data_IF_533041120788
#
_entry.id   IF_533041120788
#
_cell.length_a   1.000
_cell.length_b   1.000
_cell.length_c   1.000
_cell.angle_alpha   90.00
_cell.angle_beta   90.00
_cell.angle_gamma   90.00
#
_symmetry.space_group_name_H-M   'P 1'
#
loop_
_entity.id
_entity.type
_entity.pdbx_description
1 polymer ?
#
# COMPACT_ATOMS: atom_id res chain seq x y z
N UNK A 1 23.74 -42.74 -28.94
CA UNK A 1 22.30 -42.07 -29.54
C UNK A 1 23.12 -40.61 -30.19
N UNK A 2 23.08 -40.20 -31.29
CA UNK A 2 23.47 -39.04 -31.90
C UNK A 2 22.56 -37.94 -31.42
N UNK A 3 22.80 -37.23 -30.61
CA UNK A 3 21.74 -35.54 -30.84
C UNK A 3 22.04 -35.01 -31.81
N UNK A 4 20.88 -35.29 -32.99
CA UNK A 4 20.49 -34.93 -34.02
C UNK A 4 19.47 -33.76 -33.54
N UNK A 5 20.22 -32.79 -32.72
CA UNK A 5 19.48 -31.49 -32.03
C UNK A 5 20.05 -30.33 -33.20
N UNK A 6 19.32 -29.65 -34.15
CA UNK A 6 19.77 -28.45 -34.64
C UNK A 6 20.31 -27.42 -33.72
N UNK A 7 21.70 -26.73 -34.31
CA UNK A 7 22.82 -25.67 -33.62
C UNK A 7 21.66 -24.66 -32.58
N UNK A 8 20.98 -24.11 -33.78
CA UNK A 8 19.75 -23.45 -32.97
C UNK A 8 19.44 -23.92 -31.55
N UNK A 9 19.03 -25.06 -31.37
CA UNK A 9 18.52 -25.55 -30.48
C UNK A 9 19.54 -25.49 -29.21
N UNK A 10 20.61 -25.87 -29.70
CA UNK A 10 21.57 -25.34 -28.18
C UNK A 10 21.78 -24.38 -28.10
N UNK A 11 22.48 -23.79 -28.72
CA UNK A 11 22.11 -22.02 -28.71
C UNK A 11 21.01 -21.61 -27.70
N UNK A 12 19.56 -21.79 -27.55
CA UNK A 12 18.58 -21.51 -26.97
C UNK A 12 18.93 -22.32 -25.52
N UNK A 13 19.32 -23.02 -25.55
CA UNK A 13 19.30 -24.16 -24.01
C UNK A 13 20.75 -23.11 -23.25
N UNK A 14 21.84 -23.02 -24.27
CA UNK A 14 22.67 -22.02 -23.09
C UNK A 14 22.29 -20.69 -22.83
N UNK A 15 21.70 -20.25 -23.80
CA UNK A 15 20.64 -19.12 -23.72
C UNK A 15 19.88 -18.67 -22.14
N UNK A 16 19.40 -20.07 -22.00
CA UNK A 16 18.23 -20.15 -20.79
C UNK A 16 19.43 -20.37 -19.75
N UNK A 17 20.02 -21.10 -19.95
CA UNK A 17 21.18 -21.27 -18.77
C UNK A 17 21.85 -20.28 -18.23
N UNK A 18 22.06 -19.19 -19.12
CA UNK A 18 23.10 -17.99 -18.36
C UNK A 18 21.58 -16.66 -18.16
N UNK A 19 20.70 -17.16 -18.67
CA UNK A 19 19.60 -15.57 -17.85
C UNK A 19 19.30 -16.27 -16.55
N UNK A 20 19.25 -18.03 -16.28
CA UNK A 20 19.23 -18.26 -15.05
C UNK A 20 20.22 -18.37 -14.02
N UNK A 21 21.44 -18.04 -14.57
CA UNK A 21 22.37 -18.00 -13.76
C UNK A 21 22.84 -16.66 -13.30
N UNK A 22 22.05 -15.57 -14.43
CA UNK A 22 22.15 -14.34 -13.58
C UNK A 22 20.63 -13.82 -13.07
N UNK A 23 19.56 -14.54 -12.83
CA UNK A 23 18.53 -14.69 -12.73
C UNK A 23 17.92 -13.22 -13.03
N UNK A 24 18.26 -13.03 -14.35
CA UNK A 24 17.82 -12.16 -15.50
C UNK A 24 16.79 -12.87 -16.44
N UNK A 25 16.30 -11.73 -16.88
CA UNK A 25 15.17 -12.12 -18.19
C UNK A 25 15.22 -11.67 -19.07
N UNK A 26 14.97 -12.17 -20.29
CA UNK A 26 15.66 -11.59 -21.39
C UNK A 26 14.76 -10.24 -21.95
N UNK A 27 14.08 -10.03 -21.26
CA UNK A 27 13.67 -8.21 -20.91
C UNK A 27 13.69 -7.73 -19.63
N UNK A 28 15.03 -7.31 -18.92
CA UNK A 28 15.45 -6.36 -17.98
C UNK A 28 14.26 -4.92 -17.69
N UNK A 29 14.06 -4.41 -19.13
CA UNK A 29 13.69 -3.20 -19.33
C UNK A 29 12.23 -3.18 -19.15
N UNK A 30 11.58 -4.65 -19.01
CA UNK A 30 10.09 -4.31 -19.06
C UNK A 30 9.78 -4.17 -17.48
N UNK A 31 8.62 -3.40 -17.10
CA UNK A 31 8.10 -2.78 -15.82
C UNK A 31 7.55 -3.99 -14.98
N UNK A 32 8.43 -4.46 -14.28
CA UNK A 32 7.69 -5.65 -13.23
C UNK A 32 6.76 -4.95 -12.10
N UNK A 33 6.06 -6.61 -11.62
CA UNK A 33 5.46 -5.97 -10.57
C UNK A 33 5.95 -5.94 -9.25
N UNK A 34 6.16 -4.69 -9.00
CA UNK A 34 6.62 -4.22 -7.70
C UNK A 34 5.49 -4.15 -6.49
N UNK A 35 5.76 -4.72 -5.54
CA UNK A 35 4.74 -5.02 -4.09
C UNK A 35 4.31 -3.79 -3.53
N UNK A 36 3.87 -2.81 -3.76
CA UNK A 36 3.52 -1.68 -2.86
C UNK A 36 3.05 -1.69 -1.84
N UNK A 37 3.62 -1.52 -0.62
CA UNK A 37 2.93 -1.17 0.52
C UNK A 37 1.98 0.01 0.71
N UNK A 38 0.69 -0.71 0.54
CA UNK A 38 -0.14 1.10 0.54
C UNK A 38 -1.08 1.21 1.92
N UNK A 39 -1.23 2.19 1.86
CA UNK A 39 -1.87 2.11 3.45
C UNK A 39 -3.57 1.90 3.26
N UNK A 40 -3.91 1.57 4.03
CA UNK A 40 -5.64 0.57 3.99
C UNK A 40 -6.30 1.34 2.95
N UNK A 41 -7.28 1.02 2.50
CA UNK A 41 -8.44 1.91 2.05
C UNK A 41 -9.38 2.85 3.11
N UNK A 42 -9.88 3.29 2.79
CA UNK A 42 -10.96 4.56 3.70
C UNK A 42 -12.29 4.38 2.97
N UNK A 43 -13.32 4.49 3.75
CA UNK A 43 -14.66 5.12 3.21
C UNK A 43 -14.92 5.96 3.68
N UNK A 44 -15.82 6.95 3.08
CA UNK A 44 -16.55 8.08 3.58
C UNK A 44 -17.64 7.92 4.37
N UNK A 45 -17.67 8.25 5.56
CA UNK A 45 -18.57 8.12 6.70
C UNK A 45 -19.44 9.68 7.04
N UNK A 46 -20.37 9.92 6.57
CA UNK A 46 -21.15 11.14 6.77
C UNK A 46 -21.55 11.22 8.48
N UNK A 47 -21.24 12.15 9.11
CA UNK A 47 -22.00 12.01 10.82
C UNK A 47 -22.77 13.49 10.95
N UNK A 48 -23.70 13.20 11.64
CA UNK A 48 -24.28 14.30 12.26
C UNK A 48 -23.95 14.85 13.40
N UNK A 49 -23.38 16.11 13.03
CA UNK A 49 -22.70 16.93 13.97
C UNK A 49 -23.06 18.53 14.00
N UNK A 50 -22.92 19.04 15.30
CA UNK A 50 -23.21 20.37 15.56
C UNK A 50 -22.04 21.30 14.78
N UNK A 51 -22.19 22.56 14.83
CA UNK A 51 -21.49 23.29 13.49
C UNK A 51 -20.61 23.81 14.48
N UNK A 52 -20.50 23.94 15.68
CA UNK A 52 -19.02 24.44 16.72
C UNK A 52 -18.44 23.41 16.78
N UNK A 53 -18.69 22.40 16.51
CA UNK A 53 -17.80 21.15 16.87
C UNK A 53 -17.06 20.69 15.46
N UNK A 54 -17.95 20.93 14.47
CA UNK A 54 -17.34 20.99 13.06
C UNK A 54 -16.44 22.36 13.07
N UNK A 55 -16.56 23.51 13.02
CA UNK A 55 -15.40 24.19 13.04
C UNK A 55 -14.42 23.82 14.03
N UNK A 56 -14.35 23.71 15.22
CA UNK A 56 -13.31 23.41 16.39
C UNK A 56 -12.30 22.28 15.74
N UNK A 57 -13.00 21.04 15.14
CA UNK A 57 -12.31 20.07 14.24
C UNK A 57 -11.56 20.52 13.18
N UNK A 58 -12.51 21.52 12.45
CA UNK A 58 -11.45 22.19 11.15
C UNK A 58 -10.56 22.93 11.82
N UNK A 59 -10.56 23.92 12.59
CA UNK A 59 -9.47 24.39 13.17
C UNK A 59 -8.04 23.56 13.97
N UNK A 60 -8.49 22.34 14.25
CA UNK A 60 -7.46 21.62 15.40
C UNK A 60 -7.01 20.74 14.06
N UNK A 61 -7.39 20.32 12.59
CA UNK A 61 -6.33 20.05 11.82
C UNK A 61 -5.65 21.17 10.94
N UNK A 62 -6.24 21.95 11.02
CA UNK A 62 -5.36 23.28 10.23
C UNK A 62 -3.92 23.48 11.58
N UNK A 63 -4.42 23.68 12.87
CA UNK A 63 -3.27 23.67 13.78
C UNK A 63 -2.05 22.35 13.44
N UNK A 64 -2.48 21.25 13.27
CA UNK A 64 -1.96 20.48 13.21
C UNK A 64 -1.09 20.24 11.61
N UNK A 65 -1.67 20.33 10.79
CA UNK A 65 -1.32 20.68 9.37
C UNK A 65 -0.17 21.47 9.50
N UNK A 66 -0.19 22.73 9.98
CA UNK A 66 1.02 23.71 10.24
C UNK A 66 2.43 22.96 10.61
N UNK A 67 2.00 22.16 11.68
CA UNK A 67 2.90 21.01 12.44
C UNK A 67 3.56 20.03 11.92
N UNK A 68 3.13 19.92 10.49
CA UNK A 68 3.75 18.70 9.37
C UNK A 68 2.65 17.31 10.62
N UNK A 69 2.31 17.12 11.38
CA UNK A 69 1.59 16.42 11.87
C UNK A 69 0.35 15.87 11.09
N UNK A 70 -0.53 14.81 11.78
CA UNK A 70 -1.65 14.05 11.32
C UNK A 70 -2.51 14.58 10.30
N UNK A 71 -2.77 13.87 9.65
CA UNK A 71 -4.33 14.40 7.83
C UNK A 71 -5.38 14.31 9.18
N UNK A 72 -6.34 14.67 8.55
CA UNK A 72 -7.59 15.19 9.16
C UNK A 72 -8.30 13.19 9.32
N UNK A 73 -8.61 12.49 8.38
CA UNK A 73 -8.71 11.03 8.54
C UNK A 73 -7.95 10.51 9.56
N UNK A 74 -6.76 10.94 10.35
CA UNK A 74 -6.08 9.64 10.77
C UNK A 74 -6.41 10.17 12.14
N UNK A 75 -6.37 11.64 12.17
CA UNK A 75 -7.32 12.68 13.35
C UNK A 75 -8.70 11.90 14.07
N UNK A 76 -9.95 11.75 12.86
CA UNK A 76 -10.91 11.12 12.77
C UNK A 76 -10.75 9.68 13.31
N UNK A 77 -10.13 9.16 12.70
CA UNK A 77 -9.85 7.33 12.85
C UNK A 77 -9.45 7.56 14.82
N UNK A 78 -8.16 8.51 15.07
CA UNK A 78 -8.20 8.37 16.88
C UNK A 78 -9.02 8.71 17.55
N UNK A 79 -10.01 10.05 16.76
CA UNK A 79 -11.34 10.43 17.63
C UNK A 79 -12.08 9.06 18.16
N UNK A 80 -12.87 8.28 16.87
CA UNK A 80 -12.99 6.98 16.85
C UNK A 80 -12.70 6.09 18.13
N UNK A 81 -11.25 5.49 17.67
CA UNK A 81 -10.54 4.65 18.56
C UNK A 81 -11.21 4.97 19.91
N UNK A 82 -10.75 6.21 20.06
CA UNK A 82 -10.84 6.99 21.48
C UNK A 82 -12.36 6.91 22.41
N UNK A 83 -13.20 6.75 21.32
CA UNK A 83 -14.90 6.99 21.39
C UNK A 83 -14.98 5.65 21.82
N UNK A 84 -14.44 4.28 20.60
CA UNK A 84 -14.93 2.98 21.29
C UNK A 84 -14.28 2.64 22.58
N UNK A 85 -12.65 2.85 22.90
CA UNK A 85 -12.08 2.33 23.85
C UNK A 85 -13.08 2.84 25.34
N UNK A 86 -13.38 4.20 25.34
CA UNK A 86 -14.13 4.79 26.02
C UNK A 86 -15.68 3.61 26.61
N UNK A 87 -16.02 3.19 25.47
CA UNK A 87 -17.42 2.25 25.65
C UNK A 87 -16.78 0.64 26.12
N UNK A 88 -15.90 0.23 25.71
CA UNK A 88 -14.97 -0.65 26.03
C UNK A 88 -15.24 -1.63 24.68
N UNK A 89 -15.84 -0.93 23.53
CA UNK A 89 -15.11 -1.53 22.25
C UNK A 89 -13.47 -1.37 21.49
N UNK A 90 -13.22 -2.30 20.58
CA UNK A 90 -12.28 -2.19 19.76
C UNK A 90 -12.04 -2.30 18.67
N UNK A 91 -11.36 -2.18 17.90
CA UNK A 91 -11.39 -2.47 16.26
C UNK A 91 -10.67 -3.81 16.03
N UNK A 92 -10.02 -3.93 17.24
CA UNK A 92 -8.74 -5.43 16.56
C UNK A 92 -9.96 -6.93 16.80
N UNK A 93 -11.63 -6.80 17.02
CA UNK A 93 -12.39 -8.09 16.93
C UNK A 93 -13.32 -7.40 15.88
N UNK A 94 -13.08 -6.58 15.03
CA UNK A 94 -14.08 -6.14 13.93
C UNK A 94 -13.27 -6.45 12.43
#
# INVERSE_FOLDING_TARGET
>A
MQHNKPDWMNEEEQRAEDLTEKEETSNNTAPQLVRVNKAPPRMQKAFYIQEKYAEAFNDFVYKQKKKKGKKAPELAEEAIKMLLKKYGEDTINL
#
